data_IF_095432837792
#
_entry.id   IF_095432837792
#
_cell.length_a   1.000
_cell.length_b   1.000
_cell.length_c   1.000
_cell.angle_alpha   90.00
_cell.angle_beta   90.00
_cell.angle_gamma   90.00
#
_symmetry.space_group_name_H-M   'P 1'
#
loop_
_entity.id
_entity.type
_entity.pdbx_description
1 polymer ?
#
# COMPACT_ATOMS: atom_id res chain seq x y z
N UNK A 1 -27.77 -5.02 -8.06
CA UNK A 1 -26.81 -5.91 -8.23
C UNK A 1 -25.99 -4.96 -8.88
N UNK A 2 -24.49 -5.94 -8.67
CA UNK A 2 -23.14 -5.13 -9.03
C UNK A 2 -22.55 -6.47 -9.89
N UNK A 3 -21.87 -5.95 -11.14
CA UNK A 3 -20.82 -7.03 -11.96
C UNK A 3 -19.73 -7.44 -11.26
N UNK A 4 -19.24 -6.32 -10.38
CA UNK A 4 -18.15 -6.78 -10.32
C UNK A 4 -17.94 -6.10 -8.55
N UNK A 5 -16.83 -6.58 -7.83
CA UNK A 5 -16.37 -6.03 -6.27
C UNK A 5 -14.93 -6.28 -6.64
N UNK A 6 -14.33 -4.73 -6.09
CA UNK A 6 -13.03 -3.76 -6.33
C UNK A 6 -12.60 -3.84 -4.76
N UNK A 7 -11.44 -4.74 -4.20
CA UNK A 7 -11.12 -4.27 -2.99
C UNK A 7 -10.06 -3.12 -3.24
N UNK A 8 -10.61 -1.71 -3.40
CA UNK A 8 -9.80 -0.66 -3.04
C UNK A 8 -8.80 0.36 -2.21
N UNK A 9 -8.59 1.00 -2.57
CA UNK A 9 -7.53 1.86 -1.57
C UNK A 9 -6.06 2.06 -2.53
N UNK A 10 -5.96 2.07 -3.66
CA UNK A 10 -4.93 1.90 -3.96
C UNK A 10 -5.38 3.37 -5.58
N UNK A 11 -4.19 4.06 -6.18
CA UNK A 11 -3.90 4.66 -7.06
C UNK A 11 -4.67 3.57 -8.52
N UNK A 12 -3.90 2.92 -8.56
CA UNK A 12 -4.06 1.72 -9.63
C UNK A 12 -5.99 1.16 -8.97
N UNK A 13 -6.30 0.87 -7.83
CA UNK A 13 -7.83 0.17 -8.01
C UNK A 13 -8.49 1.77 -8.37
N UNK A 14 -8.45 3.10 -8.24
CA UNK A 14 -9.15 4.24 -8.96
C UNK A 14 -9.15 3.66 -10.04
N UNK A 15 -8.46 3.65 -10.84
CA UNK A 15 -8.18 3.47 -12.26
C UNK A 15 -8.54 2.43 -12.87
N UNK A 16 -8.99 1.42 -11.90
CA UNK A 16 -9.45 0.20 -12.65
C UNK A 16 -11.24 0.41 -12.54
N UNK A 17 -11.61 0.75 -11.41
CA UNK A 17 -13.17 1.25 -10.98
C UNK A 17 -13.38 2.52 -12.20
N UNK A 18 -12.64 3.04 -12.02
CA UNK A 18 -12.76 4.32 -13.87
C UNK A 18 -12.99 3.45 -14.90
N UNK A 19 -12.32 2.71 -15.03
CA UNK A 19 -11.96 2.22 -16.73
C UNK A 19 -13.54 1.30 -16.81
N UNK A 20 -13.92 0.55 -15.97
CA UNK A 20 -15.12 -0.43 -15.69
C UNK A 20 -16.29 0.39 -15.69
N UNK A 21 -16.02 1.15 -15.06
CA UNK A 21 -17.54 2.40 -15.01
C UNK A 21 -17.63 3.30 -16.43
N UNK A 22 -16.86 3.42 -17.34
CA UNK A 22 -16.52 3.82 -18.69
C UNK A 22 -17.50 2.44 -19.71
N UNK A 23 -16.75 1.28 -19.48
CA UNK A 23 -17.75 0.12 -20.19
C UNK A 23 -19.14 -0.35 -19.52
N UNK A 24 -19.75 0.84 -18.79
CA UNK A 24 -20.98 0.41 -18.23
C UNK A 24 -21.07 -0.74 -17.60
N UNK A 25 -20.09 -0.79 -17.02
CA UNK A 25 -20.05 -1.99 -16.15
C UNK A 25 -19.97 -1.48 -14.08
N UNK A 26 -21.17 -2.54 -13.45
CA UNK A 26 -21.56 -1.72 -12.53
C UNK A 26 -20.59 -2.40 -11.05
N UNK A 27 -20.27 -1.25 -10.42
CA UNK A 27 -19.01 -1.35 -9.51
C UNK A 27 -19.56 -1.30 -7.89
N UNK A 28 -18.93 -2.24 -6.99
CA UNK A 28 -19.10 -2.36 -5.65
C UNK A 28 -17.64 -2.02 -5.26
N UNK A 29 -17.08 -0.98 -4.91
CA UNK A 29 -15.65 -0.80 -4.31
C UNK A 29 -15.66 -0.64 -2.49
N UNK A 30 -14.46 -1.37 -1.92
CA UNK A 30 -14.51 -1.02 -0.64
C UNK A 30 -13.19 -0.69 -0.29
N UNK A 31 -13.01 0.14 0.84
CA UNK A 31 -12.21 0.92 1.31
C UNK A 31 -12.16 1.05 2.73
N UNK A 32 -11.05 0.92 3.18
CA UNK A 32 -10.79 0.87 5.06
C UNK A 32 -10.87 1.87 5.19
N UNK A 33 -11.28 3.14 5.16
CA UNK A 33 -11.31 4.45 5.65
C UNK A 33 -11.78 5.53 4.43
N UNK A 34 -12.60 6.44 5.38
CA UNK A 34 -13.32 7.40 4.38
C UNK A 34 -12.83 8.32 3.58
N UNK A 35 -11.35 8.75 3.93
CA UNK A 35 -10.56 9.22 3.14
C UNK A 35 -10.37 8.63 1.65
N UNK A 36 -10.12 7.03 1.79
CA UNK A 36 -10.14 6.31 0.21
C UNK A 36 -11.36 6.38 0.02
N UNK A 37 -12.77 6.86 0.52
CA UNK A 37 -13.95 6.55 -0.49
C UNK A 37 -13.93 7.97 -0.97
N UNK A 38 -13.83 8.82 -0.39
CA UNK A 38 -13.49 10.73 -1.09
C UNK A 38 -12.32 10.63 -2.03
N UNK A 39 -11.17 9.84 -2.52
CA UNK A 39 -11.00 9.61 -3.47
C UNK A 39 -11.78 9.07 -4.78
N UNK A 40 -12.56 8.56 -4.73
CA UNK A 40 -13.49 7.47 -5.52
C UNK A 40 -14.30 8.61 -6.16
N UNK A 41 -14.25 8.76 -7.61
CA UNK A 41 -15.66 9.39 -8.24
C UNK A 41 -17.03 9.08 -7.56
N UNK A 42 -17.97 9.98 -7.72
CA UNK A 42 -19.51 9.54 -7.56
C UNK A 42 -20.00 9.48 -8.83
N UNK A 43 -20.72 7.95 -8.79
CA UNK A 43 -21.19 7.55 -10.28
C UNK A 43 -22.26 6.93 -9.77
N UNK A 44 -23.55 6.78 -10.61
CA UNK A 44 -24.64 6.07 -10.74
C UNK A 44 -24.47 4.35 -10.14
N UNK A 45 -23.47 4.09 -10.94
CA UNK A 45 -22.68 2.65 -11.35
C UNK A 45 -22.37 2.39 -9.83
N UNK A 46 -21.58 3.37 -9.07
CA UNK A 46 -20.50 2.95 -8.47
C UNK A 46 -20.79 2.92 -7.19
N UNK A 47 -21.09 1.95 -6.23
CA UNK A 47 -21.26 1.80 -4.82
C UNK A 47 -20.52 1.24 -4.04
N UNK A 48 -20.11 2.42 -2.85
CA UNK A 48 -19.32 2.17 -2.19
C UNK A 48 -18.94 1.66 -0.47
N UNK A 49 -18.52 0.73 -0.31
CA UNK A 49 -18.48 0.56 1.54
C UNK A 49 -17.04 0.96 1.89
N UNK A 50 -17.25 1.77 2.75
CA UNK A 50 -16.35 1.95 3.62
C UNK A 50 -16.38 1.10 4.91
N UNK A 51 -15.10 1.56 5.46
CA UNK A 51 -14.44 -0.23 6.98
C UNK A 51 -13.73 -1.59 6.32
N UNK A 52 -13.36 -1.60 7.09
CA UNK A 52 -12.57 -3.27 7.64
C UNK A 52 -14.23 -4.17 7.18
N UNK A 53 -13.48 -5.09 6.06
CA UNK A 53 -14.10 -6.15 5.92
C UNK A 53 -13.25 -7.84 6.43
N UNK A 54 -14.29 -8.46 7.36
CA UNK A 54 -13.79 -9.73 7.57
C UNK A 54 -14.16 -10.69 6.45
N UNK A 55 -13.78 -11.93 6.43
CA UNK A 55 -13.94 -12.92 5.29
C UNK A 55 -15.36 -12.97 5.54
N UNK A 56 -16.24 -13.16 6.35
CA UNK A 56 -17.63 -13.63 6.59
C UNK A 56 -18.57 -12.29 5.96
N UNK A 57 -17.81 -10.90 6.39
CA UNK A 57 -18.73 -9.56 5.47
C UNK A 57 -18.23 -9.49 4.48
N UNK A 58 -17.28 -9.86 3.51
CA UNK A 58 -17.18 -10.35 2.32
C UNK A 58 -17.87 -10.88 1.53
N UNK A 59 -17.78 -12.70 2.00
CA UNK A 59 -18.69 -13.22 1.57
C UNK A 59 -20.22 -12.69 1.75
N UNK A 60 -20.64 -12.49 2.31
CA UNK A 60 -22.03 -11.96 2.80
C UNK A 60 -22.26 -10.65 1.40
N UNK A 61 -21.58 -9.68 1.28
CA UNK A 61 -21.82 -8.82 0.31
C UNK A 61 -21.56 -9.36 -0.80
N UNK A 62 -20.96 -10.57 -1.44
CA UNK A 62 -20.90 -11.33 -2.94
C UNK A 62 -21.82 -11.60 -2.83
N UNK A 63 -22.48 -12.40 -2.61
CA UNK A 63 -23.90 -13.18 -2.51
C UNK A 63 -25.00 -12.10 -2.55
N UNK A 64 -24.83 -11.40 -1.62
CA UNK A 64 -26.07 -10.03 -1.23
C UNK A 64 -26.12 -9.35 -2.93
N UNK A 65 -24.99 -8.87 -3.34
CA UNK A 65 -25.04 -7.99 -4.56
C UNK A 65 -24.65 -8.80 -5.52
N UNK A 66 -24.94 -10.19 -5.84
CA UNK A 66 -24.83 -11.22 -6.78
C UNK A 66 -23.28 -10.51 -7.94
N UNK A 67 -22.20 -10.21 -7.69
CA UNK A 67 -21.22 -9.99 -8.09
C UNK A 67 -20.69 -11.32 -8.65
N UNK A 68 -20.44 -11.28 -10.23
CA UNK A 68 -19.67 -12.33 -10.90
C UNK A 68 -18.13 -12.28 -10.80
N UNK A 69 -17.32 -11.55 -10.09
CA UNK A 69 -16.19 -11.51 -9.83
C UNK A 69 -15.56 -10.61 -8.80
N UNK A 70 -14.57 -10.84 -7.98
CA UNK A 70 -13.61 -9.94 -7.16
C UNK A 70 -12.81 -9.40 -7.35
N UNK A 71 -11.93 -8.05 -7.86
CA UNK A 71 -11.43 -7.70 -8.09
C UNK A 71 -9.93 -7.30 -6.85
N UNK A 72 -8.91 -7.75 -6.97
CA UNK A 72 -8.53 -7.52 -5.39
C UNK A 72 -7.23 -6.53 -5.79
N UNK A 73 -7.72 -4.95 -5.68
CA UNK A 73 -6.17 -4.70 -6.27
C UNK A 73 -5.85 -3.65 -4.71
N UNK A 74 -5.98 -3.87 -3.41
CA UNK A 74 -5.39 -3.72 -2.46
C UNK A 74 -4.07 -3.68 -2.37
N UNK A 75 -3.36 -2.30 -1.62
CA UNK A 75 -2.06 -2.37 -1.36
C UNK A 75 -0.73 -4.03 -1.03
N UNK A 76 -0.14 -4.34 -2.11
CA UNK A 76 0.77 -5.30 -1.60
C UNK A 76 0.84 -5.80 -0.35
N UNK A 77 1.28 -5.09 0.88
CA UNK A 77 1.43 -5.26 2.14
C UNK A 77 -0.22 -5.34 2.99
N UNK A 78 -1.60 -5.26 2.27
CA UNK A 78 -2.60 -5.58 2.91
C UNK A 78 -2.98 -7.10 2.76
N UNK A 79 -2.04 -8.15 3.47
CA UNK A 79 -2.11 -9.65 3.50
C UNK A 79 -3.70 -10.11 3.89
N UNK A 80 -4.24 -9.26 4.96
CA UNK A 80 -4.97 -10.08 5.42
C UNK A 80 -6.32 -9.52 4.87
N UNK A 81 -6.50 -8.68 4.21
CA UNK A 81 -8.38 -8.14 2.91
C UNK A 81 -7.97 -9.12 1.94
N UNK A 82 -6.46 -9.22 1.48
CA UNK A 82 -6.50 -10.65 0.17
C UNK A 82 -6.33 -11.81 0.76
N UNK A 83 -6.40 -12.21 1.60
CA UNK A 83 -6.80 -13.78 2.16
C UNK A 83 -7.72 -13.55 2.11
N UNK A 84 -8.62 -12.86 3.44
CA UNK A 84 -9.99 -12.66 3.50
C UNK A 84 -10.61 -12.79 2.38
N UNK A 85 -10.52 -11.84 1.24
CA UNK A 85 -10.72 -12.23 -0.31
C UNK A 85 -10.96 -13.68 -0.84
N UNK A 86 -10.08 -14.18 -1.03
CA UNK A 86 -9.66 -15.46 -1.28
C UNK A 86 -10.95 -16.48 -0.85
N UNK A 87 -10.70 -16.15 0.64
CA UNK A 87 -11.31 -17.43 1.04
C UNK A 87 -13.19 -17.04 1.09
N UNK A 88 -13.50 -15.71 1.04
CA UNK A 88 -14.52 -15.46 1.02
C UNK A 88 -15.41 -15.82 -0.73
N UNK A 89 -13.86 -15.69 -1.57
CA UNK A 89 -14.68 -16.04 -3.12
C UNK A 89 -14.56 -17.25 -3.08
N UNK A 90 -13.86 -18.49 -2.30
CA UNK A 90 -13.88 -19.98 -2.49
C UNK A 90 -15.35 -19.69 -1.70
N UNK A 91 -15.70 -19.44 -0.43
CA UNK A 91 -16.63 -20.38 -0.44
C UNK A 91 -18.14 -19.70 -1.03
N UNK A 92 -18.21 -18.27 -1.61
CA UNK A 92 -19.18 -17.57 -2.65
C UNK A 92 -19.12 -18.18 -4.34
N UNK A 93 -18.04 -19.29 -4.52
CA UNK A 93 -18.18 -19.58 -5.90
C UNK A 93 -17.59 -18.79 -6.81
N UNK A 94 -17.05 -17.35 -6.03
CA UNK A 94 -16.37 -16.19 -7.06
C UNK A 94 -15.43 -16.00 -7.05
N UNK A 95 -15.00 -16.00 -9.08
CA UNK A 95 -13.77 -15.95 -9.39
C UNK A 95 -13.24 -14.97 -8.86
N UNK A 96 -11.76 -15.15 -8.17
CA UNK A 96 -11.26 -13.82 -7.56
C UNK A 96 -9.55 -13.49 -8.73
N UNK A 97 -9.82 -12.29 -8.77
CA UNK A 97 -8.40 -11.65 -9.44
C UNK A 97 -7.14 -11.01 -8.63
N UNK A 98 -6.19 -11.02 -8.31
CA UNK A 98 -5.37 -10.22 -8.10
C UNK A 98 -4.74 -9.15 -9.00
N UNK A 99 -4.83 -7.95 -8.64
CA UNK A 99 -4.34 -6.94 -9.69
C UNK A 99 -2.75 -6.34 -8.69
N UNK A 100 -1.50 -7.00 -9.68
CA UNK A 100 -0.68 -6.49 -9.03
C UNK A 100 0.59 -6.16 -10.15
N UNK A 101 1.34 -5.23 -9.82
CA UNK A 101 1.83 -4.72 -10.58
C UNK A 101 3.07 -5.45 -10.56
N UNK A 102 4.24 -5.97 -11.60
CA UNK A 102 5.18 -6.23 -11.59
C UNK A 102 6.49 -5.10 -10.38
N UNK A 103 7.22 -6.21 -10.01
CA UNK A 103 8.04 -4.92 -8.46
C UNK A 103 9.05 -4.28 -10.01
N UNK A 104 9.71 -3.33 -9.33
CA UNK A 104 10.83 -2.42 -9.73
C UNK A 104 12.31 -3.70 -9.69
N UNK A 105 12.98 -3.45 -10.36
CA UNK A 105 14.32 -4.52 -9.72
C UNK A 105 15.06 -3.82 -9.49
N UNK A 106 15.64 -3.31 -8.25
CA UNK A 106 16.64 -2.73 -8.32
C UNK A 106 17.69 -2.84 -8.79
N UNK A 107 18.56 -1.96 -9.64
CA UNK A 107 20.24 -2.57 -10.09
C UNK A 107 20.79 -3.00 -9.45
N UNK A 108 22.05 -3.83 -9.50
CA UNK A 108 23.23 -4.43 -8.61
C UNK A 108 23.80 -3.35 -8.38
N UNK A 109 24.06 -1.87 -9.04
CA UNK A 109 24.72 -0.95 -8.23
C UNK A 109 24.21 -0.14 -7.44
N UNK A 110 22.94 -0.46 -7.28
CA UNK A 110 22.42 0.21 -6.15
C UNK A 110 22.35 -0.09 -4.45
N UNK A 111 22.68 0.94 -3.73
CA UNK A 111 22.71 0.71 -2.23
C UNK A 111 21.63 -0.06 -1.68
N UNK A 112 21.07 -0.79 -2.20
CA UNK A 112 19.35 -1.35 -1.92
C UNK A 112 20.08 -2.69 -0.96
N UNK A 113 19.79 -3.18 0.14
CA UNK A 113 18.98 -3.83 1.01
C UNK A 113 18.34 -4.06 0.92
N UNK A 114 18.08 -5.54 0.62
CA UNK A 114 16.26 -6.24 0.45
C UNK A 114 16.36 -6.97 2.27
N UNK A 115 15.16 -6.63 2.22
CA UNK A 115 14.71 -7.68 3.57
C UNK A 115 13.28 -7.93 3.79
N UNK A 116 13.14 -8.89 4.27
CA UNK A 116 11.95 -9.82 4.65
C UNK A 116 10.82 -9.21 4.95
N UNK A 117 10.80 -8.58 6.03
CA UNK A 117 10.36 -7.94 7.23
C UNK A 117 10.87 -6.69 7.74
N UNK A 118 9.36 -6.28 8.37
CA UNK A 118 10.14 -4.91 9.15
C UNK A 118 11.19 -5.38 10.71
N UNK A 119 10.58 -6.20 11.01
CA UNK A 119 11.99 -6.10 11.90
C UNK A 119 13.85 -6.50 11.91
N UNK A 120 13.31 -7.25 10.73
CA UNK A 120 15.16 -7.02 9.68
C UNK A 120 15.37 -6.15 9.72
N UNK A 121 14.34 -5.20 9.06
CA UNK A 121 14.42 -3.77 8.68
C UNK A 121 15.26 -2.61 9.47
N UNK A 122 14.20 -2.85 11.01
CA UNK A 122 14.79 -2.25 11.97
C UNK A 122 15.69 -2.41 12.71
N UNK A 123 16.56 -3.81 12.93
CA UNK A 123 17.59 -4.47 13.02
C UNK A 123 18.46 -4.08 12.11
N UNK A 124 18.28 -4.16 11.06
CA UNK A 124 19.61 -3.27 9.75
C UNK A 124 19.91 -1.78 10.05
N UNK A 125 18.65 -1.39 9.71
CA UNK A 125 18.99 0.44 9.99
C UNK A 125 19.73 0.81 11.33
N UNK A 126 19.36 -0.01 12.77
CA UNK A 126 20.10 -0.23 14.18
C UNK A 126 21.44 -0.15 13.94
N UNK A 127 21.92 -0.92 13.16
CA UNK A 127 23.28 -0.72 13.27
C UNK A 127 24.08 -0.01 12.19
N UNK A 128 23.39 0.74 11.50
CA UNK A 128 23.67 1.86 10.56
C UNK A 128 24.17 3.28 11.11
N UNK A 129 24.96 4.15 10.47
CA UNK A 129 24.93 5.86 11.31
C UNK A 129 24.42 6.44 10.64
N UNK A 130 23.57 7.53 11.66
CA UNK A 130 23.31 8.78 10.76
C UNK A 130 21.84 8.72 11.03
N UNK A 131 21.09 9.67 10.12
CA UNK A 131 19.86 9.76 10.67
C UNK A 131 19.12 8.28 9.83
N UNK A 132 17.16 8.23 9.65
CA UNK A 132 16.51 7.21 9.43
C UNK A 132 15.45 8.00 9.03
N UNK A 133 14.96 7.96 7.93
CA UNK A 133 13.76 8.59 7.17
C UNK A 133 12.81 7.17 6.97
N UNK A 134 12.05 6.67 7.69
CA UNK A 134 11.10 5.54 7.10
C UNK A 134 10.03 6.45 6.51
N UNK A 135 9.61 5.53 5.13
CA UNK A 135 8.69 6.16 4.22
C UNK A 135 7.45 4.84 4.44
N UNK A 136 7.57 4.21 5.11
CA UNK A 136 6.69 2.69 5.61
C UNK A 136 5.12 2.92 5.92
N UNK A 137 5.02 4.32 6.39
CA UNK A 137 3.40 4.88 6.82
C UNK A 137 4.01 4.72 8.66
N UNK A 138 2.54 4.29 8.95
CA UNK A 138 2.64 4.68 10.84
C UNK A 138 2.61 3.54 11.16
N UNK A 139 2.47 2.21 10.24
CA UNK A 139 1.93 0.74 10.60
C UNK A 139 3.11 0.15 11.13
N UNK A 140 3.58 -0.05 11.87
CA UNK A 140 5.05 -1.14 12.22
C UNK A 140 5.60 0.39 12.87
N UNK A 141 5.87 1.18 13.06
CA UNK A 141 6.66 2.52 13.49
C UNK A 141 7.18 1.73 14.55
N UNK A 142 6.32 0.86 16.09
CA UNK A 142 6.28 1.09 17.20
C UNK A 142 7.66 -0.70 16.82
N UNK A 143 7.67 -0.99 16.00
CA UNK A 143 8.63 -2.01 15.49
C UNK A 143 10.05 -1.34 15.59
N UNK A 144 10.59 -0.37 15.05
CA UNK A 144 11.48 0.58 14.67
C UNK A 144 11.77 1.00 16.14
N UNK A 145 11.26 1.82 16.91
CA UNK A 145 11.21 2.35 18.28
C UNK A 145 11.55 1.57 19.61
N UNK A 146 11.21 0.91 19.01
CA UNK A 146 11.40 -1.04 19.91
C UNK A 146 13.02 -1.52 19.96
N UNK A 147 13.31 -1.13 18.41
CA UNK A 147 14.44 -1.95 17.96
C UNK A 147 16.20 -0.97 18.02
N UNK A 148 15.47 0.35 18.01
CA UNK A 148 16.79 1.38 17.36
C UNK A 148 16.80 2.09 19.05
N UNK A 149 17.60 2.03 19.72
CA UNK A 149 18.22 2.49 21.30
C UNK A 149 17.82 4.45 21.22
N UNK A 150 18.12 5.00 20.13
CA UNK A 150 18.51 6.32 20.14
C UNK A 150 17.33 6.60 18.95
N UNK A 151 15.98 6.41 18.95
CA UNK A 151 15.09 6.89 17.91
C UNK A 151 14.31 7.91 18.08
N UNK A 152 14.72 8.88 18.75
CA UNK A 152 14.11 9.53 19.51
C UNK A 152 14.88 10.81 18.75
N UNK A 153 15.96 10.72 18.75
CA UNK A 153 17.27 11.73 18.14
C UNK A 153 17.14 11.48 16.26
N UNK A 154 17.34 10.03 15.83
CA UNK A 154 17.72 10.04 14.79
C UNK A 154 16.53 9.46 13.68
N UNK A 155 15.09 9.31 14.03
CA UNK A 155 14.30 8.48 13.82
C UNK A 155 13.23 9.86 12.64
N UNK A 156 13.00 9.53 11.85
CA UNK A 156 12.16 10.48 10.78
C UNK A 156 11.01 9.64 10.39
N UNK A 157 9.66 9.80 10.72
CA UNK A 157 8.55 9.18 9.98
C UNK A 157 7.36 9.64 9.00
N UNK A 158 7.70 9.68 7.97
CA UNK A 158 6.72 10.37 6.91
C UNK A 158 5.10 9.14 6.94
N UNK A 159 4.25 10.14 7.58
CA UNK A 159 2.88 9.39 8.07
C UNK A 159 2.05 10.27 7.02
N UNK A 160 0.61 10.05 6.89
CA UNK A 160 -0.25 11.13 6.63
C UNK A 160 -1.13 11.83 7.74
N UNK A 161 -1.37 13.06 7.10
CA UNK A 161 -1.93 14.14 8.32
C UNK A 161 -3.20 13.70 8.76
N UNK A 162 -3.05 12.64 9.22
CA UNK A 162 -4.73 12.13 10.00
C UNK A 162 -4.28 11.83 11.84
N UNK A 163 -5.47 12.90 12.18
CA UNK A 163 -5.22 12.39 14.17
C UNK A 163 -5.01 10.85 14.23
N UNK A 164 -5.76 10.05 14.43
CA UNK A 164 -5.92 8.58 14.95
C UNK A 164 -4.31 8.26 14.16
N UNK A 165 -3.85 8.75 12.65
CA UNK A 165 -2.22 8.28 12.69
C UNK A 165 -1.10 9.31 13.26
N UNK A 166 -1.23 10.34 13.61
CA UNK A 166 -0.34 10.92 14.72
C UNK A 166 -0.62 10.84 15.97
N UNK A 167 -1.97 9.77 16.55
CA UNK A 167 -1.95 9.24 18.20
C UNK A 167 -0.91 8.06 18.06
N UNK A 168 -1.32 7.46 16.71
CA UNK A 168 -0.28 5.70 16.80
C UNK A 168 1.18 6.31 16.93
N UNK A 169 1.79 7.26 16.22
CA UNK A 169 3.27 7.98 16.01
C UNK A 169 3.39 8.24 17.83
N UNK A 170 2.60 9.03 18.91
CA UNK A 170 3.22 9.54 19.78
C UNK A 170 2.84 8.45 21.14
N UNK A 171 2.06 7.27 20.46
CA UNK A 171 1.73 6.57 21.42
C UNK A 171 3.47 5.09 21.04
N UNK A 172 4.17 5.43 20.11
CA UNK A 172 4.80 4.72 19.56
C UNK A 172 6.29 5.47 20.29
N UNK A 173 6.06 6.55 21.03
CA UNK A 173 6.84 6.98 21.61
C UNK A 173 7.96 8.22 20.33
N UNK A 174 7.22 8.40 19.17
CA UNK A 174 7.34 9.86 18.64
C UNK A 174 7.12 10.84 18.90
N UNK A 175 7.67 11.85 18.62
CA UNK A 175 7.42 13.21 18.93
C UNK A 175 7.40 14.37 17.62
N UNK A 176 6.97 15.69 18.15
CA UNK A 176 6.62 16.07 16.52
C UNK A 176 8.11 16.64 16.06
N UNK A 177 9.25 16.63 16.25
CA UNK A 177 10.20 16.37 15.94
C UNK A 177 10.72 15.03 14.62
N UNK A 178 9.76 14.32 15.32
CA UNK A 178 10.39 12.57 14.43
C UNK A 178 9.47 12.42 13.27
N UNK A 179 8.06 13.49 13.05
CA UNK A 179 7.38 13.55 12.31
C UNK A 179 6.86 14.02 11.09
N UNK A 180 6.82 13.83 9.22
CA UNK A 180 6.64 14.16 8.69
C UNK A 180 5.24 13.88 8.40
N UNK A 181 4.24 14.82 8.48
CA UNK A 181 3.16 14.28 8.36
C UNK A 181 2.22 15.11 6.80
N UNK A 182 2.43 14.31 5.97
CA UNK A 182 2.56 14.98 4.33
C UNK A 182 1.89 13.69 3.74
N UNK A 183 0.77 14.08 2.73
CA UNK A 183 0.05 13.08 1.65
C UNK A 183 1.00 13.09 0.62
N UNK A 184 1.12 12.05 0.12
CA UNK A 184 1.92 11.76 -0.81
C UNK A 184 0.59 11.09 -2.03
N UNK A 185 1.25 10.61 -4.01
CA UNK A 185 2.41 10.14 -3.99
C UNK A 185 3.54 11.75 -4.12
N UNK A 186 4.52 10.93 -3.70
CA UNK A 186 5.96 12.54 -4.30
C UNK A 186 6.83 12.20 -5.15
N UNK A 187 7.06 12.85 -5.80
CA UNK A 187 8.10 12.71 -6.83
C UNK A 187 9.41 12.72 -6.09
N UNK A 188 10.56 12.65 -7.19
CA UNK A 188 11.85 12.58 -6.62
C UNK A 188 12.52 13.32 -5.79
N UNK A 189 11.96 14.68 -6.46
CA UNK A 189 12.14 16.03 -6.04
C UNK A 189 12.19 16.24 -4.15
N UNK A 190 10.76 15.76 -3.98
CA UNK A 190 10.27 16.05 -3.11
C UNK A 190 10.82 15.15 -2.31
N UNK A 191 11.01 13.58 -2.12
CA UNK A 191 11.38 12.81 -1.32
C UNK A 191 13.34 12.93 -1.12
N UNK A 192 13.83 13.84 -2.21
CA UNK A 192 15.09 13.83 -2.12
C UNK A 192 15.49 15.14 -1.01
N UNK A 193 14.46 16.31 -1.30
CA UNK A 193 14.22 17.56 0.20
C UNK A 193 13.91 16.63 1.12
N UNK A 194 13.06 15.95 1.34
CA UNK A 194 12.31 15.37 2.55
C UNK A 194 14.03 14.56 3.40
N UNK A 195 14.62 13.66 2.45
CA UNK A 195 15.93 13.59 2.70
C UNK A 195 16.82 14.26 3.69
N UNK A 196 17.49 15.48 2.54
CA UNK A 196 18.46 16.56 3.09
C UNK A 196 17.58 17.13 3.99
N UNK A 197 15.96 17.71 4.53
CA UNK A 197 15.55 18.40 5.22
C UNK A 197 16.23 17.22 7.05
N UNK A 198 15.90 15.57 6.82
CA UNK A 198 16.33 14.64 7.63
C UNK A 198 17.67 14.63 8.08
N UNK A 199 18.61 15.22 7.09
CA UNK A 199 20.21 14.87 7.18
C UNK A 199 20.18 13.28 6.95
N UNK A 200 19.25 12.01 6.06
CA UNK A 200 19.32 11.19 6.63
C UNK A 200 20.53 10.54 5.77
N UNK A 201 20.60 8.96 6.67
CA UNK A 201 21.92 8.40 5.75
C UNK A 201 20.86 7.12 5.35
N UNK A 202 20.14 6.89 5.63
CA UNK A 202 19.36 5.76 5.75
C UNK A 202 17.57 5.74 5.21
N UNK A 203 17.28 5.42 4.24
CA UNK A 203 15.68 5.76 3.45
C UNK A 203 15.78 3.83 3.97
N UNK A 204 14.20 3.90 4.66
CA UNK A 204 13.54 2.47 5.05
C UNK A 204 12.27 2.82 4.43
N UNK A 205 12.13 1.76 3.29
CA UNK A 205 10.57 1.94 2.59
C UNK A 205 9.90 0.51 1.87
N UNK A 206 8.89 0.26 1.91
CA UNK A 206 8.39 -1.10 1.00
C UNK A 206 8.33 -0.30 -0.68
N UNK A 207 8.63 -1.56 -0.47
CA UNK A 207 8.43 -2.21 -2.23
C UNK A 207 6.95 -2.18 -2.57
N UNK A 208 5.86 -0.99 -2.29
CA UNK A 208 4.60 -0.98 -3.23
C UNK A 208 4.69 -1.32 -4.17
N UNK A 209 5.30 -0.93 -4.96
CA UNK A 209 5.17 -0.65 -6.64
C UNK A 209 5.52 0.53 -6.46
N UNK A 210 5.15 0.95 -8.33
CA UNK A 210 4.93 2.26 -8.89
C UNK A 210 3.90 3.26 -8.06
N UNK A 211 2.65 2.53 -8.21
CA UNK A 211 1.92 3.20 -6.81
C UNK A 211 1.99 3.66 -5.80
N UNK A 212 2.53 2.96 -5.07
CA UNK A 212 3.07 3.64 -3.94
C UNK A 212 4.59 4.34 -4.33
N UNK A 213 4.66 4.96 -5.29
CA UNK A 213 6.44 5.59 -5.39
C UNK A 213 7.53 5.30 -4.86
N UNK A 214 7.84 3.84 -5.31
CA UNK A 214 8.91 3.25 -5.32
C UNK A 214 9.89 4.07 -5.92
N UNK A 215 9.64 3.68 -7.30
CA UNK A 215 10.66 4.44 -7.99
C UNK A 215 11.53 5.92 -7.52
N UNK A 216 10.32 7.06 -7.43
CA UNK A 216 11.29 8.14 -6.98
C UNK A 216 12.03 8.48 -6.13
N UNK A 217 11.47 7.11 -5.13
CA UNK A 217 11.99 7.21 -3.61
C UNK A 217 13.40 6.49 -3.65
N UNK A 218 13.52 5.64 -4.78
CA UNK A 218 14.75 4.80 -5.00
C UNK A 218 16.13 5.78 -5.74
N UNK A 219 15.18 6.95 -6.54
CA UNK A 219 15.81 7.56 -7.63
C UNK A 219 16.52 8.52 -6.52
N UNK A 220 15.59 9.73 -5.67
CA UNK A 220 15.84 10.16 -4.09
C UNK A 220 17.31 9.95 -3.83
N UNK A 221 16.72 8.51 -2.98
CA UNK A 221 17.74 8.05 -2.37
C UNK A 221 19.07 7.76 -3.27
N UNK A 222 19.03 7.58 -4.56
CA UNK A 222 20.32 7.56 -4.96
C UNK A 222 21.16 8.47 -5.35
N UNK A 223 20.36 9.74 -5.63
CA UNK A 223 20.64 11.33 -6.05
C UNK A 223 21.69 11.95 -4.49
N UNK A 224 21.02 11.35 -3.36
CA UNK A 224 21.50 11.56 -1.96
C UNK A 224 22.58 10.86 -1.85
N UNK A 225 22.97 10.27 -2.14
CA UNK A 225 24.24 8.74 -2.04
C UNK A 225 24.14 8.00 -0.63
N UNK A 226 22.68 8.09 -0.22
CA UNK A 226 22.32 7.37 1.11
C UNK A 226 22.03 5.58 0.92
N UNK A 227 21.86 4.48 1.86
CA UNK A 227 21.43 3.43 1.65
C UNK A 227 19.96 3.26 2.30
N UNK A 228 19.85 2.59 1.14
CA UNK A 228 18.00 2.33 1.04
C UNK A 228 17.96 0.62 2.16
N UNK A 229 17.14 0.38 2.55
CA UNK A 229 16.58 -0.86 3.15
C UNK A 229 15.55 -1.13 2.71
N UNK A 230 15.13 -1.77 1.80
CA UNK A 230 13.86 -2.22 1.04
C UNK A 230 13.06 -3.65 1.68
N UNK A 231 12.18 -3.29 2.26
CA UNK A 231 10.85 -4.20 2.80
C UNK A 231 10.66 -4.91 1.19
N UNK A 232 10.99 -6.13 1.66
CA UNK A 232 10.21 -7.24 -0.13
C UNK A 232 8.45 -7.51 0.31
N UNK A 233 7.84 -7.33 -0.52
CA UNK A 233 6.34 -7.56 -0.02
C UNK A 233 6.01 -9.14 0.14
N UNK A 234 5.61 -9.45 0.89
CA UNK A 234 5.01 -10.30 1.90
C UNK A 234 4.56 -11.52 0.36
N UNK A 235 5.30 -13.00 0.38
CA UNK A 235 4.59 -13.93 0.03
C UNK A 235 3.57 -13.98 -0.12
N UNK A 236 2.24 -13.96 -1.03
CA UNK A 236 1.03 -14.58 -0.95
C UNK A 236 0.27 -15.79 -2.22
N UNK A 237 0.16 -16.43 -2.28
CA UNK A 237 -0.17 -17.79 -3.53
C UNK A 237 -1.54 -17.19 -3.79
N UNK A 238 -1.58 -16.20 -4.69
CA UNK A 238 -3.02 -15.45 -5.34
C UNK A 238 -3.82 -16.01 -6.07
N UNK A 239 -3.03 -17.41 -6.97
CA UNK A 239 -3.86 -17.72 -7.70
C UNK A 239 -3.68 -17.21 -9.05
N UNK A 240 -4.62 -16.37 -9.65
CA UNK A 240 -5.07 -15.93 -10.88
C UNK A 240 -4.26 -14.52 -10.81
N UNK A 241 -3.21 -13.77 -11.11
CA UNK A 241 -2.79 -12.63 -11.13
C UNK A 241 -2.83 -12.08 -12.49
N UNK A 242 -3.07 -10.59 -12.10
CA UNK A 242 -3.13 -9.81 -13.72
C UNK A 242 -2.13 -8.57 -13.63
N UNK A 243 -1.27 -8.09 -14.31
CA UNK A 243 -0.01 -6.80 -13.97
C UNK A 243 -0.45 -5.59 -14.51
N UNK A 244 -1.31 -5.93 -15.51
CA UNK A 244 -1.49 -3.86 -15.89
C UNK A 244 -3.22 -4.15 -16.12
N UNK A 245 -3.77 -2.99 -16.15
CA UNK A 245 -5.05 -2.60 -15.96
C UNK A 245 -5.85 -2.83 -17.14
N UNK A 246 -5.35 -3.08 -18.33
CA UNK A 246 -6.54 -3.54 -19.28
C UNK A 246 -6.77 -5.39 -19.54
N UNK A 247 -5.87 -5.74 -18.98
CA UNK A 247 -5.82 -6.92 -18.42
C UNK A 247 -7.03 -7.09 -17.90
N UNK A 248 -6.92 -6.73 -16.36
CA UNK A 248 -8.00 -6.66 -15.44
C UNK A 248 -9.07 -6.25 -16.19
N UNK A 249 -9.48 -5.28 -17.36
CA UNK A 249 -10.52 -4.84 -17.60
C UNK A 249 -11.38 -6.43 -18.43
N UNK A 250 -10.67 -6.84 -19.73
CA UNK A 250 -10.27 -8.31 -20.28
C UNK A 250 -11.08 -9.16 -19.53
N UNK A 251 -10.38 -9.41 -18.25
CA UNK A 251 -10.87 -10.31 -17.11
C UNK A 251 -12.06 -9.94 -17.17
N UNK A 252 -12.55 -9.13 -16.42
CA UNK A 252 -14.20 -8.65 -16.31
C UNK A 252 -14.91 -9.10 -16.94
N UNK A 253 -14.93 -8.49 -18.57
CA UNK A 253 -15.43 -8.73 -19.54
C UNK A 253 -15.68 -10.15 -19.50
N UNK A 254 -14.36 -10.97 -19.38
CA UNK A 254 -14.68 -12.58 -20.18
C UNK A 254 -15.66 -13.55 -19.27
N UNK A 255 -15.60 -12.63 -17.55
CA UNK A 255 -17.09 -13.43 -16.71
C UNK A 255 -17.94 -12.56 -16.16
N UNK A 256 -18.36 -11.37 -17.03
CA UNK A 256 -19.55 -10.92 -16.75
C UNK A 256 -20.79 -11.10 -18.12
#
# INVERSE_FOLDING_TARGET
>A
MADAMVIAGTSDAKQIINKLLKKDISVIATVATGYGSQLLERHPKLQVHEGRLSEAKIANLLVKSKVKCLIDASHPFAKEISVNSMKACIAAKIPYLRFERNGIAASEKEKVVHVDDFLQAARKAALMEGNILLTIGSNNVEVFTANIPDYKRRLFVRVLPESGVLAKCEAAGLNASNIIAMKGPFSEEMNYEMIRYCDARVLVTKDSGNAGGVEDKLKAARKAGIDVILIKRPYIQYGYIVSTIDGTIEYVEKHI
#
